data_IF_349086678570
#
_entry.id   IF_349086678570
#
_cell.length_a   1.000
_cell.length_b   1.000
_cell.length_c   1.000
_cell.angle_alpha   90.00
_cell.angle_beta   90.00
_cell.angle_gamma   90.00
#
_symmetry.space_group_name_H-M   'P 1'
#
loop_
_entity.id
_entity.type
_entity.pdbx_description
1 polymer ?
#
# COMPACT_ATOMS: atom_id res chain seq x y z
N UNK A 1 16.63 -16.83 4.91
CA UNK A 1 16.99 -16.03 3.65
C UNK A 1 15.45 -15.07 2.93
N UNK A 2 15.63 -14.04 3.03
CA UNK A 2 14.30 -13.42 2.34
C UNK A 2 14.64 -12.71 0.92
N UNK A 3 13.16 -13.82 0.30
CA UNK A 3 13.32 -13.21 -1.53
C UNK A 3 11.93 -12.36 -1.35
N UNK A 4 12.40 -10.85 -2.13
CA UNK A 4 11.85 -10.04 -2.63
C UNK A 4 11.37 -9.67 -4.21
N UNK A 5 10.47 -10.15 -4.07
CA UNK A 5 9.72 -10.16 -5.57
C UNK A 5 9.19 -9.11 -6.09
N UNK A 6 9.89 -8.21 -7.28
CA UNK A 6 9.50 -6.97 -7.58
C UNK A 6 8.95 -7.20 -8.56
N UNK A 7 7.16 -6.85 -8.82
CA UNK A 7 6.41 -7.05 -9.61
C UNK A 7 5.31 -5.49 -10.01
N UNK A 8 6.92 -4.23 -9.99
CA UNK A 8 6.36 -2.85 -9.97
C UNK A 8 6.10 -2.88 -11.84
N UNK A 9 5.26 -2.16 -12.14
CA UNK A 9 5.41 -1.74 -13.26
C UNK A 9 4.58 -0.21 -13.59
N UNK A 10 5.77 0.86 -13.92
CA UNK A 10 5.30 2.12 -13.90
C UNK A 10 4.13 2.48 -14.51
N UNK A 11 3.11 3.50 -14.34
CA UNK A 11 2.09 4.38 -15.71
C UNK A 11 1.10 2.98 -15.51
N UNK A 12 1.17 2.07 -14.82
CA UNK A 12 -0.15 1.15 -14.96
C UNK A 12 -1.30 1.39 -13.83
N UNK A 13 -2.80 1.17 -14.42
CA UNK A 13 -3.68 1.10 -13.62
C UNK A 13 -3.79 0.17 -12.79
N UNK A 14 -4.85 -0.38 -11.79
CA UNK A 14 -4.72 -0.92 -10.93
C UNK A 14 -4.83 -2.67 -11.80
N UNK A 15 -5.90 -2.36 -12.34
CA UNK A 15 -6.68 -3.51 -13.08
C UNK A 15 -5.31 -4.47 -14.15
N UNK A 16 -3.99 -3.66 -14.45
CA UNK A 16 -3.15 -4.87 -15.01
C UNK A 16 -2.47 -5.74 -14.26
N UNK A 17 -2.76 -5.58 -12.40
CA UNK A 17 -2.59 -7.03 -11.59
C UNK A 17 -3.89 -8.13 -12.28
N UNK A 18 -5.01 -7.38 -12.42
CA UNK A 18 -5.97 -8.58 -13.09
C UNK A 18 -5.30 -9.78 -13.55
N UNK A 19 -4.76 -11.03 -13.11
CA UNK A 19 -4.74 -12.30 -14.10
C UNK A 19 -5.43 -12.65 -14.90
N UNK A 20 -6.67 -12.09 -15.01
CA UNK A 20 -7.42 -12.64 -16.62
C UNK A 20 -7.72 -11.19 -17.56
N UNK A 21 -6.76 -10.02 -17.29
CA UNK A 21 -6.32 -9.16 -17.91
C UNK A 21 -5.74 -9.31 -19.16
N UNK A 22 -6.58 -9.60 -20.37
CA UNK A 22 -6.04 -10.22 -21.94
C UNK A 22 -4.91 -9.22 -22.49
N UNK A 23 -5.00 -7.87 -22.11
CA UNK A 23 -4.04 -6.90 -22.72
C UNK A 23 -2.68 -6.83 -22.11
N UNK A 24 -3.22 -6.91 -20.69
CA UNK A 24 -1.64 -6.64 -19.65
C UNK A 24 -1.15 -7.79 -19.26
N UNK A 25 0.24 -8.44 -19.12
CA UNK A 25 0.58 -9.64 -18.21
C UNK A 25 1.02 -9.14 -17.11
N UNK A 26 1.06 -8.10 -16.09
CA UNK A 26 1.60 -7.76 -14.76
C UNK A 26 0.95 -9.20 -13.76
N UNK A 27 -0.47 -9.31 -13.57
CA UNK A 27 -0.84 -10.52 -12.91
C UNK A 27 0.02 -11.33 -13.12
N UNK A 28 -0.21 -11.54 -14.38
CA UNK A 28 0.52 -13.06 -14.73
C UNK A 28 1.49 -13.23 -14.43
N UNK A 29 2.40 -12.57 -14.74
CA UNK A 29 3.78 -12.51 -14.82
C UNK A 29 4.17 -13.02 -12.99
N UNK A 30 3.43 -12.03 -12.03
CA UNK A 30 3.18 -11.85 -10.87
C UNK A 30 3.23 -13.13 -10.22
N UNK A 31 2.22 -13.59 -10.65
CA UNK A 31 1.68 -15.23 -10.79
C UNK A 31 2.72 -16.21 -10.91
N UNK A 32 3.38 -16.33 -11.80
CA UNK A 32 4.29 -17.28 -12.65
C UNK A 32 5.52 -16.78 -11.68
N UNK A 33 5.88 -15.72 -10.94
CA UNK A 33 7.07 -15.74 -10.17
C UNK A 33 6.92 -16.27 -9.35
N UNK A 34 5.61 -16.08 -8.26
CA UNK A 34 5.25 -16.74 -7.11
C UNK A 34 5.37 -18.35 -7.25
N UNK A 35 4.78 -19.01 -8.44
CA UNK A 35 4.98 -20.45 -8.48
C UNK A 35 6.45 -21.20 -8.87
N UNK A 36 7.08 -20.04 -9.75
CA UNK A 36 8.52 -20.82 -9.80
C UNK A 36 9.11 -20.58 -8.70
N UNK A 37 9.21 -19.07 -7.27
CA UNK A 37 9.52 -19.63 -6.33
C UNK A 37 9.55 -20.56 -5.07
N UNK A 38 7.50 -20.59 -5.44
CA UNK A 38 7.40 -22.28 -4.79
C UNK A 38 8.39 -23.26 -5.08
N UNK A 39 8.17 -23.34 -6.13
CA UNK A 39 8.42 -24.58 -6.94
C UNK A 39 10.54 -24.99 -6.77
N UNK A 40 11.03 -23.65 -7.26
CA UNK A 40 12.45 -23.61 -6.63
C UNK A 40 12.32 -24.11 -5.17
N UNK A 41 12.26 -23.80 -4.01
CA UNK A 41 11.93 -23.88 -2.67
C UNK A 41 11.51 -25.57 -2.22
N UNK A 42 10.24 -26.12 -2.87
CA UNK A 42 10.31 -27.24 -2.55
C UNK A 42 11.13 -28.07 -3.21
N UNK A 43 11.97 -27.79 -4.64
CA UNK A 43 12.90 -28.44 -5.09
C UNK A 43 14.14 -28.86 -3.95
N UNK A 44 14.50 -27.63 -3.58
CA UNK A 44 15.43 -27.42 -2.19
C UNK A 44 15.03 -27.79 -0.95
N UNK A 45 13.71 -28.36 -1.06
CA UNK A 45 12.97 -29.03 0.44
C UNK A 45 13.39 -27.42 1.87
N UNK A 46 12.81 -26.69 1.21
CA UNK A 46 13.14 -25.29 1.99
C UNK A 46 11.78 -24.66 1.69
N UNK A 47 11.34 -24.64 3.36
CA UNK A 47 10.04 -23.81 3.61
C UNK A 47 10.12 -22.29 2.73
N UNK A 48 8.94 -21.95 2.25
CA UNK A 48 8.55 -20.58 1.63
C UNK A 48 7.53 -19.71 1.93
N UNK A 49 7.33 -19.25 2.97
CA UNK A 49 6.07 -18.63 2.83
C UNK A 49 6.07 -17.14 2.39
N UNK A 50 4.60 -16.62 2.04
CA UNK A 50 4.55 -15.07 1.97
C UNK A 50 4.19 -14.11 3.16
N UNK A 51 4.24 -13.85 3.53
CA UNK A 51 4.12 -13.11 5.12
C UNK A 51 2.99 -11.43 4.25
N UNK A 52 3.76 -11.13 2.99
CA UNK A 52 3.30 -10.04 2.96
C UNK A 52 3.26 -9.44 1.66
N UNK A 53 2.71 -8.74 1.42
CA UNK A 53 1.93 -8.19 -0.25
C UNK A 53 1.68 -6.88 -0.42
N UNK A 54 2.73 -6.11 -1.21
CA UNK A 54 2.27 -4.48 -0.83
C UNK A 54 1.96 -4.11 -1.73
N UNK A 55 0.77 -3.07 -1.57
CA UNK A 55 0.47 -2.18 -2.51
C UNK A 55 1.18 -0.86 -2.61
N UNK A 56 1.62 -0.59 -3.56
CA UNK A 56 2.01 0.87 -3.75
C UNK A 56 1.68 1.29 -5.29
N UNK A 57 0.84 1.92 -5.58
CA UNK A 57 0.34 1.96 -6.39
C UNK A 57 -0.90 3.34 -6.49
N UNK A 58 -1.16 3.99 -7.41
CA UNK A 58 -2.36 4.90 -6.95
C UNK A 58 -2.03 6.15 -8.63
N UNK A 59 -0.83 6.52 -8.57
CA UNK A 59 -0.64 8.00 -9.07
C UNK A 59 -1.29 7.96 -10.31
N UNK A 60 -1.08 6.74 -10.94
CA UNK A 60 -1.68 6.40 -12.65
C UNK A 60 -3.40 6.38 -12.30
N UNK A 61 -4.16 6.19 -11.43
CA UNK A 61 -5.51 6.28 -10.83
C UNK A 61 -5.67 7.85 -10.16
N UNK A 62 -5.15 8.60 -10.69
CA UNK A 62 -5.56 9.73 -9.91
C UNK A 62 -6.64 10.19 -10.11
N UNK A 63 -7.39 9.94 -11.38
CA UNK A 63 -8.75 10.62 -11.96
C UNK A 63 -9.73 9.34 -11.86
N UNK A 64 -9.19 8.43 -11.26
CA UNK A 64 -10.44 7.25 -11.08
C UNK A 64 -11.64 7.77 -9.47
N UNK A 65 -12.36 7.56 -9.40
CA UNK A 65 -13.46 7.50 -8.67
C UNK A 65 -13.43 6.61 -7.43
N UNK A 66 -13.14 6.79 -6.41
CA UNK A 66 -12.82 5.71 -5.60
C UNK A 66 -13.34 4.46 -5.37
N UNK A 67 -14.69 4.22 -5.74
CA UNK A 67 -15.64 3.28 -6.10
C UNK A 67 -14.67 2.13 -7.19
N UNK A 68 -14.36 2.79 -8.02
CA UNK A 68 -14.67 1.85 -9.52
C UNK A 68 -12.33 1.90 -9.13
N UNK A 69 -12.07 2.66 -8.52
CA UNK A 69 -10.52 1.81 -7.45
C UNK A 69 -10.58 0.75 -7.11
N UNK A 70 -11.97 0.82 -5.93
CA UNK A 70 -11.84 -0.29 -5.21
C UNK A 70 -12.80 -1.34 -5.87
N UNK A 71 -13.17 -1.31 -6.70
CA UNK A 71 -13.65 -2.27 -6.90
C UNK A 71 -12.78 -3.49 -8.24
N UNK A 72 -11.66 -2.60 -8.85
CA UNK A 72 -10.63 -3.17 -9.48
C UNK A 72 -9.34 -3.56 -8.45
N UNK A 73 -9.27 -3.05 -7.47
CA UNK A 73 -8.39 -3.79 -6.61
C UNK A 73 -9.07 -4.70 -6.07
N UNK A 74 -10.68 -4.95 -5.90
CA UNK A 74 -10.47 -6.10 -5.32
C UNK A 74 -11.05 -7.00 -6.41
N UNK A 75 -10.88 -7.01 -7.41
CA UNK A 75 -10.30 -7.95 -8.34
C UNK A 75 -8.91 -8.44 -8.03
N UNK A 76 -7.67 -7.89 -8.72
CA UNK A 76 -6.83 -7.67 -9.08
C UNK A 76 -5.90 -8.20 -7.79
N UNK A 77 -6.33 -7.53 -6.43
CA UNK A 77 -5.39 -7.86 -5.15
C UNK A 77 -6.01 -9.01 -4.66
N UNK A 78 -7.84 -8.90 -4.61
CA UNK A 78 -8.24 -10.01 -4.04
C UNK A 78 -7.69 -12.03 -4.80
N UNK A 79 -7.02 -11.22 -5.78
CA UNK A 79 -6.53 -12.63 -6.80
C UNK A 79 -5.57 -13.11 -6.31
N UNK A 80 -4.12 -11.82 -6.21
CA UNK A 80 -3.29 -12.09 -5.51
C UNK A 80 -3.08 -12.93 -4.71
N UNK A 81 -3.73 -12.29 -3.29
CA UNK A 81 -3.90 -12.72 -2.19
C UNK A 81 -4.51 -14.13 -2.16
N UNK A 82 -5.70 -14.59 -3.00
CA UNK A 82 -5.99 -15.95 -2.86
C UNK A 82 -4.89 -16.98 -3.37
N UNK A 83 -3.97 -16.46 -4.34
CA UNK A 83 -3.25 -17.40 -4.80
C UNK A 83 -1.78 -17.74 -3.85
N UNK A 84 -1.36 -16.88 -3.83
CA UNK A 84 -0.28 -16.94 -2.49
C UNK A 84 -0.99 -17.65 -0.97
N UNK A 85 -2.06 -17.59 -0.85
CA UNK A 85 -2.78 -18.05 -0.02
C UNK A 85 -2.81 -19.66 -0.26
N UNK A 86 -2.97 -20.20 -1.56
CA UNK A 86 -3.21 -21.02 -1.80
C UNK A 86 -1.39 -21.86 -2.14
N UNK A 87 -0.98 -21.22 -2.33
CA UNK A 87 0.58 -21.48 -2.65
C UNK A 87 1.20 -21.47 -1.18
N UNK A 88 1.35 -20.85 -0.49
CA UNK A 88 2.19 -20.98 0.57
C UNK A 88 1.19 -21.47 1.74
N UNK A 89 0.27 -21.74 1.98
CA UNK A 89 -0.91 -22.18 2.65
C UNK A 89 -1.44 -20.94 3.98
N UNK A 90 -0.72 -19.82 3.44
CA UNK A 90 -1.04 -18.53 4.77
C UNK A 90 -1.50 -17.09 3.56
N UNK A 91 -2.58 -16.60 3.95
CA UNK A 91 -2.91 -15.40 3.66
C UNK A 91 -2.05 -14.58 3.86
N UNK A 92 -1.16 -13.50 2.86
CA UNK A 92 -0.06 -12.44 3.21
C UNK A 92 -1.16 -11.41 3.84
N UNK A 93 -0.25 -10.61 4.56
CA UNK A 93 -0.98 -9.11 5.00
C UNK A 93 -0.58 -8.17 3.93
N UNK A 94 -1.63 -7.15 3.94
CA UNK A 94 -1.78 -6.80 2.75
C UNK A 94 -0.42 -5.29 3.44
N UNK A 95 0.31 -4.57 2.72
CA UNK A 95 1.20 -3.53 3.63
C UNK A 95 0.75 -2.61 2.34
N UNK A 96 0.16 -1.13 2.76
CA UNK A 96 -0.27 -0.28 2.47
C UNK A 96 0.65 1.03 2.64
N UNK A 97 1.21 1.49 1.01
CA UNK A 97 1.98 2.84 1.03
C UNK A 97 0.93 3.79 0.16
N UNK A 98 -0.09 4.89 1.20
CA UNK A 98 -1.13 5.53 0.37
C UNK A 98 -0.49 5.99 -0.76
N UNK A 99 -1.11 6.25 -1.89
CA UNK A 99 -0.25 7.47 -2.47
C UNK A 99 -0.96 8.43 -2.84
N UNK A 100 -0.17 9.70 -3.03
CA UNK A 100 -0.43 10.93 -2.62
C UNK A 100 -1.36 11.63 -3.95
N UNK A 101 -1.51 10.67 -5.13
CA UNK A 101 -1.77 11.34 -6.20
C UNK A 101 -1.65 12.81 -7.02
N UNK A 102 -1.66 13.05 -7.82
CA UNK A 102 -0.69 14.26 -8.55
C UNK A 102 -1.19 15.50 -7.69
N UNK A 103 0.05 16.41 -7.08
CA UNK A 103 -0.67 17.72 -6.77
C UNK A 103 -1.03 18.44 -7.27
N UNK A 104 -1.17 18.70 -8.09
CA UNK A 104 -1.59 19.86 -9.49
C UNK A 104 -2.97 19.71 -9.79
N UNK A 105 -4.00 18.57 -9.43
CA UNK A 105 -5.15 19.00 -9.59
C UNK A 105 -5.85 19.03 -8.56
N UNK A 106 -6.80 19.75 -8.57
CA UNK A 106 -7.47 20.22 -7.20
C UNK A 106 -9.07 19.56 -8.17
N UNK A 107 -9.63 19.11 -7.12
CA UNK A 107 -11.03 18.07 -6.84
C UNK A 107 -11.25 16.95 -6.65
N UNK A 108 -11.15 15.83 -6.96
CA UNK A 108 -11.38 14.58 -6.61
C UNK A 108 -9.90 13.42 -5.81
N UNK A 109 -8.97 14.43 -5.54
CA UNK A 109 -7.56 14.37 -5.48
C UNK A 109 -7.45 12.96 -4.34
N UNK A 110 -8.33 13.23 -3.41
CA UNK A 110 -8.29 12.13 -2.51
C UNK A 110 -9.36 11.15 -2.16
N UNK A 111 -9.78 10.69 -3.59
CA UNK A 111 -10.66 9.56 -3.91
C UNK A 111 -10.20 8.31 -3.38
N UNK A 112 -9.04 8.27 -4.34
CA UNK A 112 -7.81 6.98 -4.53
C UNK A 112 -7.01 7.22 -3.17
N UNK A 113 -6.50 8.14 -2.63
CA UNK A 113 -5.75 7.87 -1.29
C UNK A 113 -6.59 7.43 -0.15
N UNK A 114 -7.80 8.40 -0.01
CA UNK A 114 -8.80 7.83 0.67
C UNK A 114 -9.62 6.04 0.81
N UNK A 115 -9.75 5.66 -0.39
CA UNK A 115 -9.64 4.27 -0.91
C UNK A 115 -8.64 3.51 -0.57
N UNK A 116 -7.64 4.03 -0.41
CA UNK A 116 -6.56 2.94 -0.06
C UNK A 116 -6.55 2.99 1.25
N UNK A 117 -6.72 3.91 1.94
CA UNK A 117 -6.54 3.97 3.33
C UNK A 117 -7.50 2.84 4.06
N UNK A 118 -8.99 3.29 3.12
CA UNK A 118 -10.19 1.90 3.65
C UNK A 118 -9.35 0.62 3.60
N UNK A 119 -8.82 0.45 2.02
CA UNK A 119 -8.75 -0.82 2.20
C UNK A 119 -7.76 -1.66 2.72
N UNK A 120 -6.71 -0.74 3.62
CA UNK A 120 -5.79 -0.79 4.14
C UNK A 120 -6.29 -1.56 5.45
N UNK A 121 -7.91 -0.44 5.76
CA UNK A 121 -8.04 -1.15 6.83
C UNK A 121 -9.15 -2.08 6.84
N UNK A 122 -9.91 -2.43 5.94
CA UNK A 122 -10.97 -3.72 5.17
C UNK A 122 -10.22 -4.69 4.93
N UNK A 123 -9.14 -4.50 5.11
CA UNK A 123 -8.42 -5.94 4.50
C UNK A 123 -7.26 -6.67 5.79
N UNK A 124 -7.84 -6.30 7.01
CA UNK A 124 -6.51 -6.05 7.98
C UNK A 124 -4.98 -6.15 7.61
N UNK A 125 -5.16 -4.97 6.64
CA UNK A 125 -3.43 -4.60 6.70
C UNK A 125 -2.92 -3.52 6.96
N UNK A 126 -1.74 -3.59 6.89
CA UNK A 126 -0.72 -2.45 7.61
C UNK A 126 -0.99 -0.74 6.31
N UNK A 127 -1.29 -0.04 7.19
CA UNK A 127 -1.09 1.57 6.70
C UNK A 127 0.58 1.93 7.02
N UNK A 128 1.28 1.38 6.31
CA UNK A 128 2.92 1.69 6.56
C UNK A 128 2.73 3.02 6.44
N UNK A 129 2.32 3.88 5.40
CA UNK A 129 2.82 5.55 5.42
C UNK A 129 1.94 6.25 4.47
N UNK A 130 1.87 6.94 4.15
CA UNK A 130 1.81 8.03 2.80
C UNK A 130 2.86 8.71 2.19
N UNK A 131 2.92 8.65 0.66
CA UNK A 131 3.96 8.74 -0.28
C UNK A 131 4.07 10.50 -0.08
N UNK A 132 3.12 11.17 0.08
CA UNK A 132 3.15 12.33 0.13
C UNK A 132 3.56 12.93 1.49
N UNK A 133 4.27 12.72 2.54
CA UNK A 133 5.11 12.37 3.99
C UNK A 133 6.10 12.80 3.54
N UNK A 134 6.71 12.44 2.57
CA UNK A 134 8.12 12.29 1.82
C UNK A 134 7.87 13.74 0.43
N UNK A 135 10.07 13.53 0.81
CA UNK A 135 9.79 14.62 -0.85
C UNK A 135 9.78 14.13 -1.99
N UNK A 136 9.59 15.17 -2.73
CA UNK A 136 9.10 14.12 -4.04
C UNK A 136 10.00 15.29 -4.97
N UNK A 137 10.38 14.62 -6.27
CA UNK A 137 11.89 15.08 -6.99
C UNK A 137 11.07 16.06 -8.13
N UNK A 138 10.19 15.63 -8.60
CA UNK A 138 9.49 16.71 -9.84
C UNK A 138 8.27 16.36 -8.81
N UNK A 139 8.18 18.08 -9.77
CA UNK A 139 6.84 19.02 -8.74
C UNK A 139 5.66 18.25 -8.77
N UNK A 140 5.57 17.12 -9.37
CA UNK A 140 3.88 16.08 -8.62
C UNK A 140 3.99 14.64 -8.84
N UNK A 141 4.93 14.03 -9.31
CA UNK A 141 4.47 12.67 -8.66
C UNK A 141 5.59 11.75 -7.90
N UNK A 142 6.51 11.75 -8.54
CA UNK A 142 7.87 11.13 -8.09
C UNK A 142 8.62 11.08 -7.32
N UNK A 143 8.92 10.34 -5.54
CA UNK A 143 9.10 10.47 -4.68
C UNK A 143 10.88 10.49 -5.57
N UNK A 144 12.13 10.76 -4.77
CA UNK A 144 13.09 10.60 -5.02
C UNK A 144 13.98 9.45 -4.04
N UNK A 145 15.35 9.20 -4.66
CA UNK A 145 15.74 7.60 -3.81
C UNK A 145 15.70 7.81 -2.26
N UNK A 146 16.12 8.92 -1.68
CA UNK A 146 15.44 9.18 -0.45
C UNK A 146 14.37 9.13 0.29
N UNK A 147 13.28 9.44 -0.38
CA UNK A 147 12.06 9.03 -0.24
C UNK A 147 11.76 7.78 -0.75
N UNK A 148 12.03 6.76 -1.48
CA UNK A 148 12.33 5.62 -1.44
C UNK A 148 12.75 4.57 0.04
N UNK A 149 13.53 4.77 0.43
CA UNK A 149 14.17 4.56 1.19
C UNK A 149 13.48 4.70 2.86
N UNK A 150 12.92 6.09 2.98
CA UNK A 150 12.39 6.47 3.77
C UNK A 150 11.14 5.61 4.22
N UNK A 151 10.22 5.49 3.24
CA UNK A 151 9.05 4.63 3.17
C UNK A 151 9.41 3.07 3.15
N UNK A 152 10.68 2.52 3.02
CA UNK A 152 10.40 1.20 2.80
C UNK A 152 11.39 1.23 4.55
N UNK A 153 12.18 2.01 5.15
CA UNK A 153 12.72 2.07 6.24
C UNK A 153 11.20 1.84 8.04
N UNK A 154 10.24 2.90 6.97
CA UNK A 154 8.42 2.77 7.80
C UNK A 154 7.89 1.64 7.54
N UNK A 155 7.66 1.51 6.38
CA UNK A 155 7.12 0.28 6.27
C UNK A 155 7.88 -0.87 7.12
N UNK A 156 8.95 -1.29 7.24
CA UNK A 156 9.86 -2.31 8.13
C UNK A 156 9.36 -2.20 9.01
N UNK A 157 9.09 -0.92 9.86
CA UNK A 157 8.83 -0.36 11.36
C UNK A 157 7.63 -0.65 11.58
N UNK A 158 6.58 -0.54 10.77
CA UNK A 158 5.48 -0.64 10.85
C UNK A 158 4.72 -2.34 10.78
N UNK A 159 5.63 -3.16 9.83
CA UNK A 159 5.88 -4.99 10.16
C UNK A 159 5.87 -5.12 11.82
N UNK A 160 6.97 -4.57 11.72
CA UNK A 160 7.81 -4.81 13.04
C UNK A 160 7.11 -4.25 14.21
N UNK A 161 6.34 -3.87 14.56
CA UNK A 161 5.41 -3.38 15.50
C UNK A 161 4.16 -4.54 15.14
N UNK A 162 3.69 -4.51 14.25
CA UNK A 162 2.74 -5.56 13.71
C UNK A 162 3.04 -6.87 14.25
N UNK A 163 4.34 -7.22 13.83
CA UNK A 163 4.56 -8.47 14.11
C UNK A 163 4.50 -8.60 16.32
N UNK A 164 5.20 -7.94 16.60
CA UNK A 164 5.02 -7.37 18.06
C UNK A 164 3.87 -7.43 18.50
N UNK A 165 2.50 -7.02 17.87
CA UNK A 165 1.29 -6.79 18.55
C UNK A 165 0.93 -5.48 18.89
N UNK A 166 1.48 -4.79 18.16
CA UNK A 166 1.24 -3.24 18.48
C UNK A 166 0.55 -3.07 17.28
N UNK A 167 -0.56 -1.93 17.61
CA UNK A 167 -1.63 -1.64 17.18
C UNK A 167 -0.39 -0.30 16.28
N UNK A 168 -0.35 -0.46 14.88
CA UNK A 168 0.23 0.27 13.88
C UNK A 168 -0.97 1.26 13.26
N UNK A 169 -1.76 1.22 12.64
CA UNK A 169 -2.56 2.07 11.96
C UNK A 169 -3.36 2.76 13.00
N UNK A 170 -3.16 4.48 13.07
CA UNK A 170 -3.64 5.53 13.95
C UNK A 170 -4.87 5.12 13.11
N UNK A 171 -6.33 5.04 14.27
CA UNK A 171 -7.17 5.99 13.88
C UNK A 171 -7.32 7.63 14.26
N UNK A 172 -8.41 7.89 13.47
CA UNK A 172 -8.87 9.12 13.53
C UNK A 172 -10.34 8.78 13.97
N UNK A 173 -10.67 10.55 14.29
CA UNK A 173 -12.51 10.77 14.20
C UNK A 173 -12.27 12.33 13.97
N UNK A 174 -12.86 12.42 12.48
CA UNK A 174 -13.44 13.93 12.43
C UNK A 174 -14.72 14.46 12.57
N UNK A 175 -14.71 15.57 13.22
CA UNK A 175 -16.40 16.54 13.76
C UNK A 175 -16.16 18.00 13.53
N UNK A 176 -17.11 18.02 12.69
CA UNK A 176 -17.59 19.48 12.38
C UNK A 176 -18.28 19.94 13.17
N UNK A 177 -18.00 20.92 13.78
CA UNK A 177 -18.38 22.01 14.71
C UNK A 177 -18.74 23.15 14.59
N UNK A 178 -19.89 23.96 13.91
CA UNK A 178 -19.54 25.16 13.30
C UNK A 178 -18.84 25.15 12.30
N UNK A 179 -18.00 26.51 12.24
CA UNK A 179 -17.37 26.70 11.04
C UNK A 179 -15.93 25.68 11.19
N UNK A 180 -15.43 25.25 12.65
CA UNK A 180 -14.60 24.27 12.91
C UNK A 180 -14.53 22.65 12.32
N UNK A 181 -13.33 22.15 12.14
CA UNK A 181 -12.83 20.88 11.55
C UNK A 181 -12.26 20.57 13.05
N UNK A 182 -12.79 19.53 13.80
CA UNK A 182 -12.10 18.77 14.74
C UNK A 182 -11.10 17.47 14.78
N UNK A 183 -9.99 17.14 14.73
CA UNK A 183 -9.54 16.28 14.39
C UNK A 183 -9.10 14.93 15.63
N UNK A 184 -9.43 13.93 16.22
CA UNK A 184 -9.07 13.34 17.04
C UNK A 184 -8.17 11.98 16.71
N UNK A 185 -7.04 12.08 16.89
CA UNK A 185 -5.97 10.82 17.12
C UNK A 185 -6.21 10.07 18.20
N UNK A 186 -6.77 8.88 18.22
CA UNK A 186 -5.97 7.71 18.84
C UNK A 186 -4.99 7.57 19.08
N UNK A 187 -3.50 8.12 19.93
CA UNK A 187 -2.19 7.77 20.04
C UNK A 187 -2.23 6.83 20.54
N UNK A 188 -1.11 6.01 20.95
CA UNK A 188 -0.72 4.70 21.35
C UNK A 188 -0.09 5.48 22.87
N UNK A 189 -0.19 4.71 24.08
CA UNK A 189 0.76 4.98 25.18
C UNK A 189 1.99 6.08 24.76
N UNK A 190 2.37 7.10 25.35
CA UNK A 190 3.51 7.77 25.29
C UNK A 190 3.93 8.60 24.15
N UNK A 191 2.79 8.00 22.74
CA UNK A 191 2.94 8.86 21.70
C UNK A 191 2.28 10.55 21.83
N UNK A 192 2.83 11.31 21.36
CA UNK A 192 2.84 12.31 21.28
C UNK A 192 2.28 13.43 19.91
N UNK A 193 1.56 14.23 19.75
CA UNK A 193 1.29 14.85 18.16
C UNK A 193 2.32 16.31 18.04
N UNK A 194 3.49 15.91 17.29
CA UNK A 194 4.13 16.84 17.31
C UNK A 194 3.28 17.82 16.13
N UNK A 195 3.31 18.81 16.57
CA UNK A 195 3.20 20.13 15.89
C UNK A 195 4.21 21.01 15.13
N UNK A 196 4.94 20.42 13.94
CA UNK A 196 6.43 20.82 13.07
C UNK A 196 5.70 21.42 12.27
N UNK A 197 4.94 23.06 12.80
CA UNK A 197 5.21 24.53 12.36
C UNK A 197 6.57 24.64 11.04
N UNK A 198 6.91 24.60 10.09
CA UNK A 198 7.66 25.05 9.32
C UNK A 198 8.68 23.94 8.76
N UNK A 199 8.33 22.85 8.90
CA UNK A 199 8.49 21.77 7.48
C UNK A 199 8.66 21.80 6.16
N UNK A 200 7.89 22.87 5.60
CA UNK A 200 7.59 23.08 4.25
C UNK A 200 7.56 24.55 3.90
N UNK A 201 8.21 25.92 4.43
CA UNK A 201 8.50 26.51 4.06
C UNK A 201 9.33 26.59 2.28
#
# INVERSE_FOLDING_TARGET
>A
GVIIGDNGFGGQLIDAWDINNPTNPVGRNQLYWMREAKRLADSMQIGLSCPYVWLFQGTSAKDDPGADYRARFDTAHGQTLAQAESLFGARPRLIVVVNGGDVNTIGDLYATPATQYRIGLDYDGIIATWQRAYPIEDRNIHINGQAQLLIGETAEWAMAETEAGHAWNITYQVVKSGAQVIVGFDLRPGETLLNRAGLYD
#
